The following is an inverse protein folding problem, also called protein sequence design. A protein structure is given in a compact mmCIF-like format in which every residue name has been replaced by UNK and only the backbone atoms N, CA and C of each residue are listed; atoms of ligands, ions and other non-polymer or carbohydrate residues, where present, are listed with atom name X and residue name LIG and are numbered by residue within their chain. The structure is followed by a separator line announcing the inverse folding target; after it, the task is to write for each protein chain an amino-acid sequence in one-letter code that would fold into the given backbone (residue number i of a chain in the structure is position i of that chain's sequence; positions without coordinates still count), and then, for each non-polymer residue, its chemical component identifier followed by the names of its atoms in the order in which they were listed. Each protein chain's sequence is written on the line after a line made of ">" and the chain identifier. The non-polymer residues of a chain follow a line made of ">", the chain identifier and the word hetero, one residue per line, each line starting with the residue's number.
data_IF_384996219180
#
_entry.id   IF_384996219180
#
_cell.length_a   1.000
_cell.length_b   1.000
_cell.length_c   1.000
_cell.angle_alpha   90.00
_cell.angle_beta   90.00
_cell.angle_gamma   90.00
#
_symmetry.space_group_name_H-M   'P 1'
#
loop_
_entity.id
_entity.type
_entity.pdbx_description
1 polymer ?
#
# COMPACT_ATOMS: atom_id res chain seq x y z
N UNK A 1 13.21 -2.77 7.73
CA UNK A 1 13.61 -4.57 7.84
C UNK A 1 13.80 -5.27 6.40
N UNK A 2 14.72 -5.86 6.13
CA UNK A 2 15.06 -6.94 4.97
C UNK A 2 14.02 -7.91 4.61
N UNK A 3 13.82 -8.70 5.96
CA UNK A 3 12.52 -9.95 5.48
C UNK A 3 11.30 -9.61 5.35
N UNK A 4 10.39 -9.87 4.44
CA UNK A 4 9.19 -9.46 4.21
C UNK A 4 8.62 -9.40 4.78
N UNK A 5 8.52 -11.40 5.41
CA UNK A 5 7.67 -11.87 6.57
C UNK A 5 7.47 -11.18 7.84
N UNK A 6 8.32 -10.56 7.81
CA UNK A 6 8.70 -9.92 9.21
C UNK A 6 8.28 -8.81 9.35
N UNK A 7 8.27 -7.95 8.22
CA UNK A 7 8.22 -6.79 7.94
C UNK A 7 6.60 -6.53 8.06
N UNK A 8 5.72 -7.57 7.16
CA UNK A 8 4.25 -7.41 6.88
C UNK A 8 3.70 -7.92 8.62
N UNK A 9 3.99 -8.56 8.71
CA UNK A 9 3.64 -9.31 10.11
C UNK A 9 3.75 -7.76 11.24
N UNK A 10 4.76 -7.28 11.03
CA UNK A 10 4.79 -5.98 12.28
C UNK A 10 4.05 -5.00 11.95
N UNK A 11 3.65 -4.70 10.44
CA UNK A 11 2.78 -3.64 9.91
C UNK A 11 1.66 -3.90 10.24
N UNK A 12 1.09 -5.43 10.12
CA UNK A 12 -0.31 -5.56 10.39
C UNK A 12 -0.23 -5.81 11.98
N UNK A 13 0.51 -6.04 12.92
CA UNK A 13 0.29 -6.05 14.44
C UNK A 13 -0.10 -4.18 14.95
N UNK A 14 0.77 -3.84 14.06
CA UNK A 14 1.14 -2.59 14.43
C UNK A 14 -0.38 -1.63 14.03
N UNK A 15 -0.42 -1.83 12.71
CA UNK A 15 -2.04 -1.39 12.47
C UNK A 15 -3.02 -2.03 13.36
N UNK A 16 -3.19 -3.10 13.54
CA UNK A 16 -4.44 -3.61 14.86
C UNK A 16 -4.36 -3.12 15.76
N UNK A 17 -2.91 -2.88 16.63
CA UNK A 17 -2.26 -2.05 17.65
C UNK A 17 -2.76 -0.88 17.75
N UNK A 18 -2.68 0.36 16.82
CA UNK A 18 -2.57 1.88 16.49
C UNK A 18 -4.46 1.63 16.19
N UNK A 19 -5.10 0.84 15.86
CA UNK A 19 -6.93 1.15 15.57
C UNK A 19 -7.27 0.22 17.20
N UNK A 20 -7.01 -0.59 17.60
CA UNK A 20 -7.76 -1.07 18.95
C UNK A 20 -7.32 0.16 19.92
N UNK A 21 -6.56 1.25 20.09
CA UNK A 21 -6.39 2.07 21.29
C UNK A 21 -5.50 2.48 21.00
N UNK A 22 -5.88 4.43 21.53
CA UNK A 22 -4.86 5.40 21.73
C UNK A 22 -3.46 5.51 22.22
N UNK A 23 -3.04 4.45 23.02
CA UNK A 23 -2.32 4.19 23.68
C UNK A 23 -1.22 3.36 22.55
N UNK A 24 -2.18 2.55 22.18
CA UNK A 24 -1.22 1.51 21.20
C UNK A 24 -1.27 2.39 19.66
N UNK A 25 -1.67 2.92 19.67
CA UNK A 25 -1.27 4.18 18.78
C UNK A 25 -0.15 4.92 19.03
N UNK A 26 -0.02 5.32 20.31
CA UNK A 26 1.36 6.12 20.50
C UNK A 26 2.40 5.38 20.57
N UNK A 27 2.39 4.22 21.18
CA UNK A 27 3.43 2.91 20.97
C UNK A 27 3.83 2.50 19.35
N UNK A 28 3.04 2.44 18.57
CA UNK A 28 3.16 2.17 17.46
C UNK A 28 4.05 3.16 16.81
N UNK A 29 3.76 4.78 16.97
CA UNK A 29 4.75 5.75 16.57
C UNK A 29 5.42 5.67 17.24
N UNK A 30 5.77 5.57 18.30
CA UNK A 30 7.10 5.32 19.44
C UNK A 30 7.88 4.26 18.80
N UNK A 31 7.63 3.19 17.78
CA UNK A 31 8.10 2.41 17.41
C UNK A 31 8.58 2.89 15.76
N UNK A 32 7.49 3.27 15.29
CA UNK A 32 7.84 3.80 13.93
C UNK A 32 9.03 4.69 14.39
N UNK A 33 9.04 5.93 14.74
CA UNK A 33 10.03 6.71 15.14
C UNK A 33 11.59 6.05 15.38
N UNK A 34 11.31 5.31 16.06
CA UNK A 34 12.99 4.29 15.99
C UNK A 34 13.40 3.36 14.95
N UNK A 35 12.39 2.69 14.37
CA UNK A 35 12.38 1.63 13.14
C UNK A 35 12.44 2.12 11.98
N UNK A 36 11.80 3.26 11.22
CA UNK A 36 11.74 3.44 10.38
C UNK A 36 12.71 4.66 9.94
N UNK A 37 13.61 3.89 9.75
CA UNK A 37 15.14 4.89 8.99
C UNK A 37 14.69 5.61 8.46
N UNK A 38 15.05 7.20 8.90
CA UNK A 38 14.57 8.33 8.54
C UNK A 38 15.48 8.51 7.07
N UNK A 39 14.54 8.81 6.50
CA UNK A 39 15.37 9.45 4.71
C UNK A 39 14.99 8.63 3.49
N UNK A 40 14.34 7.45 3.22
CA UNK A 40 14.64 6.42 2.12
C UNK A 40 13.03 6.65 1.56
N UNK A 41 12.59 7.76 0.86
CA UNK A 41 11.45 7.85 -0.15
C UNK A 41 10.17 7.59 1.00
N UNK A 42 9.88 8.20 1.38
CA UNK A 42 8.51 8.38 1.77
C UNK A 42 7.51 8.41 0.51
N UNK A 43 6.35 8.44 0.48
CA UNK A 43 5.49 8.41 -1.10
C UNK A 43 5.58 9.52 -1.01
N UNK A 44 5.61 10.53 -2.43
CA UNK A 44 4.96 11.87 -2.81
C UNK A 44 4.48 12.36 -1.82
N UNK A 45 4.88 13.39 -1.20
CA UNK A 45 4.31 14.18 0.03
C UNK A 45 2.89 14.89 -0.29
N UNK A 46 2.25 15.07 -1.86
CA UNK A 46 1.09 15.10 -2.25
C UNK A 46 0.02 14.15 -1.94
N UNK A 47 0.46 13.10 -2.00
CA UNK A 47 -0.40 11.42 -1.43
C UNK A 47 -0.59 11.72 -0.23
N UNK A 48 0.57 11.83 0.51
CA UNK A 48 0.58 11.60 2.30
C UNK A 48 -0.35 12.75 2.67
N UNK A 49 -0.21 13.95 2.21
CA UNK A 49 -0.86 15.15 2.62
C UNK A 49 -2.79 15.11 2.31
N UNK A 50 -3.08 14.85 0.88
CA UNK A 50 -3.96 14.17 0.50
C UNK A 50 -4.65 13.72 1.23
N UNK A 51 -3.76 12.36 1.78
CA UNK A 51 -4.72 11.43 2.62
C UNK A 51 -4.89 11.64 4.95
N UNK A 52 -4.54 13.15 4.62
CA UNK A 52 -4.85 13.80 5.74
C UNK A 52 -5.48 14.29 5.23
N UNK A 53 -5.63 15.24 4.96
CA UNK A 53 -6.48 15.84 4.73
C UNK A 53 -8.27 15.50 4.53
N UNK A 54 -8.19 14.32 3.71
CA UNK A 54 -9.11 13.89 3.77
C UNK A 54 -9.55 13.08 4.87
N UNK A 55 -8.66 12.48 6.07
CA UNK A 55 -8.72 11.88 7.76
C UNK A 55 -9.15 12.80 8.31
N UNK A 56 -8.99 14.17 8.16
CA UNK A 56 -9.08 15.53 9.03
C UNK A 56 -10.54 15.82 8.70
N UNK A 57 -11.12 15.65 7.53
CA UNK A 57 -12.38 16.29 7.52
C UNK A 57 -13.18 15.54 7.67
N UNK A 58 -13.18 13.58 7.91
CA UNK A 58 -13.49 13.26 8.46
C UNK A 58 -13.99 12.89 10.02
N UNK A 59 -12.51 13.12 10.49
CA UNK A 59 -12.51 13.62 11.95
C UNK A 59 -13.21 15.02 12.66
N UNK A 60 -13.08 16.18 11.83
CA UNK A 60 -13.81 17.44 12.40
C UNK A 60 -15.76 17.22 11.91
N UNK A 61 -15.92 16.37 11.30
CA UNK A 61 -17.25 15.23 10.89
C UNK A 61 -18.04 14.87 12.23
N UNK A 62 -17.19 13.89 12.37
CA UNK A 62 -17.31 12.92 13.84
C UNK A 62 -17.29 14.14 14.76
N UNK A 63 -16.63 14.85 15.46
CA UNK A 63 -16.30 15.81 16.21
C UNK A 63 -17.88 16.86 16.51
N UNK A 64 -18.07 16.95 15.42
CA UNK A 64 -19.24 17.88 15.05
C UNK A 64 -20.75 16.84 15.39
N UNK A 65 -20.83 15.76 15.28
CA UNK A 65 -21.67 15.16 15.55
C UNK A 65 -21.26 14.19 16.87
N UNK A 66 -20.48 14.60 17.81
CA UNK A 66 -20.16 14.06 18.94
C UNK A 66 -19.76 12.97 19.37
N UNK A 67 -19.01 12.70 18.60
CA UNK A 67 -17.83 11.53 18.81
C UNK A 67 -16.63 12.13 19.13
N UNK A 68 -15.45 10.90 19.31
CA UNK A 68 -14.38 10.86 19.54
C UNK A 68 -13.41 11.30 18.37
N UNK A 69 -13.66 12.69 17.58
CA UNK A 69 -13.03 12.82 16.08
C UNK A 69 -11.59 12.48 16.54
N UNK A 70 -11.07 13.87 17.72
CA UNK A 70 -9.29 13.32 17.95
C UNK A 70 -9.27 11.67 18.14
N UNK A 71 -9.66 11.35 18.62
CA UNK A 71 -8.87 9.86 19.17
C UNK A 71 -8.94 9.07 17.58
N UNK A 72 -9.93 9.46 16.92
CA UNK A 72 -10.02 9.01 15.24
C UNK A 72 -8.68 9.49 14.72
N UNK A 73 -8.24 10.78 14.90
CA UNK A 73 -7.32 11.15 13.96
C UNK A 73 -6.17 10.90 14.25
N UNK A 74 -5.85 10.78 15.34
CA UNK A 74 -4.70 10.06 15.99
C UNK A 74 -4.35 8.65 15.30
N UNK A 75 -5.03 7.88 15.27
CA UNK A 75 -5.60 6.68 15.77
C UNK A 75 -4.83 6.33 13.42
N UNK A 76 -6.37 7.14 12.95
CA UNK A 76 -5.84 6.92 11.46
C UNK A 76 -4.44 7.50 11.02
N UNK A 77 -4.09 8.88 11.65
CA UNK A 77 -2.34 9.41 11.00
C UNK A 77 -1.86 8.63 11.13
N UNK A 78 -1.71 7.77 12.91
CA UNK A 78 -0.34 6.90 12.59
C UNK A 78 -0.61 5.65 11.75
N UNK A 79 -1.89 5.25 11.56
CA UNK A 79 -1.47 3.89 10.36
C UNK A 79 -1.91 4.55 9.42
N UNK A 80 -1.61 5.63 9.13
CA UNK A 80 -1.13 6.50 7.77
C UNK A 80 0.49 6.35 7.50
N UNK A 81 1.26 6.29 8.41
CA UNK A 81 2.24 6.55 8.49
C UNK A 81 2.73 4.84 8.12
N UNK A 82 1.91 3.99 9.09
CA UNK A 82 2.54 2.21 9.11
C UNK A 82 2.43 2.14 8.08
N UNK A 83 1.28 2.86 6.99
CA UNK A 83 1.40 2.37 5.88
C UNK A 83 2.24 2.72 4.64
N UNK A 84 2.28 3.81 5.21
CA UNK A 84 3.50 4.53 4.19
C UNK A 84 5.32 3.88 4.29
N UNK A 85 5.04 3.65 5.47
CA UNK A 85 6.45 2.64 5.82
C UNK A 85 6.25 1.64 5.08
N UNK A 86 5.26 0.73 5.45
CA UNK A 86 5.10 -0.90 4.10
C UNK A 86 5.08 -0.41 3.42
N UNK A 87 4.37 0.70 2.13
CA UNK A 87 4.45 0.75 0.88
C UNK A 87 5.97 0.96 -0.13
N UNK A 88 6.58 1.63 1.05
CA UNK A 88 7.94 2.21 0.22
C UNK A 88 9.12 0.96 0.31
N UNK A 89 9.34 0.46 0.93
CA UNK A 89 10.13 -1.34 0.78
C UNK A 89 9.46 -2.57 0.64
N UNK A 90 7.96 -2.61 0.39
CA UNK A 90 7.91 -3.71 -0.58
C UNK A 90 7.80 -3.88 -2.40
N UNK A 91 8.87 -4.95 -2.39
CA UNK A 91 8.82 -4.99 -3.44
C UNK A 91 8.10 -6.14 -4.50
N UNK A 92 7.59 -6.18 -5.55
CA UNK A 92 6.59 -7.20 -6.41
C UNK A 92 7.19 -8.45 -5.64
N UNK A 93 8.49 -8.99 -6.06
CA UNK A 93 9.32 -10.08 -5.47
C UNK A 93 8.88 -10.30 -4.17
N UNK A 94 8.36 -9.32 -2.97
CA UNK A 94 8.22 -9.85 -1.62
C UNK A 94 7.21 -10.26 -1.63
N UNK A 95 6.15 -9.85 -2.30
CA UNK A 95 4.80 -10.04 -2.32
C UNK A 95 4.00 -11.24 -2.64
N UNK A 96 4.88 -12.22 -3.96
CA UNK A 96 4.99 -13.21 -4.12
C UNK A 96 5.95 -14.91 -3.30
N UNK A 97 6.79 -13.85 -3.24
CA UNK A 97 7.35 -15.24 -1.85
C UNK A 97 6.65 -15.37 -0.81
N UNK A 98 6.32 -14.11 0.37
CA UNK A 98 5.37 -13.86 1.25
C UNK A 98 3.60 -14.80 1.12
N UNK A 99 3.00 -14.77 -0.27
CA UNK A 99 2.22 -14.92 -0.10
C UNK A 99 2.12 -16.71 -0.45
N UNK A 100 3.25 -16.82 -1.09
CA UNK A 100 2.96 -18.34 -1.50
C UNK A 100 3.78 -19.22 -0.20
N UNK A 101 4.46 -18.13 0.75
CA UNK A 101 4.87 -19.06 2.13
C UNK A 101 3.59 -18.93 2.85
N UNK A 102 2.80 -18.16 3.22
CA UNK A 102 1.48 -17.78 3.80
C UNK A 102 0.41 -19.13 3.65
N UNK A 103 0.27 -19.44 2.14
CA UNK A 103 -0.96 -19.71 1.95
C UNK A 103 -0.39 -21.17 0.86
N UNK A 104 0.40 -21.43 1.06
CA UNK A 104 1.03 -22.53 0.22
C UNK A 104 1.10 -22.38 -1.33
N UNK A 105 1.64 -23.69 -1.89
CA UNK A 105 2.22 -23.66 -3.38
C UNK A 105 1.10 -23.62 -4.94
N UNK A 106 -0.10 -23.63 -3.82
CA UNK A 106 -1.39 -23.72 -5.11
C UNK A 106 -2.04 -22.12 -4.88
N UNK A 107 -2.56 -21.90 -3.51
CA UNK A 107 -3.11 -20.48 -3.54
C UNK A 107 -2.68 -19.35 -3.29
N UNK A 108 -1.71 -19.33 -2.51
CA UNK A 108 -0.49 -18.52 -2.23
C UNK A 108 0.29 -18.09 -3.50
N UNK A 109 0.72 -19.12 -4.23
CA UNK A 109 1.27 -18.59 -5.66
C UNK A 109 0.32 -17.63 -6.63
N UNK A 110 -1.22 -18.06 -6.69
CA UNK A 110 -2.03 -17.29 -7.64
C UNK A 110 -2.21 -15.93 -6.58
N UNK A 111 -2.39 -15.92 -5.19
CA UNK A 111 -2.54 -14.54 -4.97
C UNK A 111 -1.24 -13.40 -4.80
N UNK A 112 -0.04 -14.18 -4.63
CA UNK A 112 1.08 -13.58 -4.80
C UNK A 112 1.19 -13.26 -6.10
N UNK A 113 1.43 -13.65 -7.04
CA UNK A 113 1.60 -13.31 -8.45
C UNK A 113 0.36 -12.38 -9.20
N UNK A 114 -0.56 -12.39 -8.64
CA UNK A 114 -1.83 -11.63 -8.86
C UNK A 114 -1.39 -9.73 -8.12
N UNK A 115 -0.72 -10.13 -6.72
CA UNK A 115 -0.43 -9.06 -6.10
C UNK A 115 1.08 -8.58 -6.52
N UNK A 116 2.32 -8.92 -7.22
CA UNK A 116 2.85 -8.86 -7.68
C UNK A 116 2.93 -7.77 -8.94
N UNK A 117 1.87 -8.76 -9.93
CA UNK A 117 1.57 -8.31 -10.84
C UNK A 117 0.73 -6.47 -10.92
N UNK A 118 -0.46 -6.70 -9.42
CA UNK A 118 -0.85 -5.49 -9.01
C UNK A 118 0.30 -4.57 -8.81
N UNK A 119 0.89 -4.58 -7.85
CA UNK A 119 2.12 -3.74 -7.13
C UNK A 119 2.69 -2.91 -8.60
N UNK A 120 3.28 -3.81 -9.56
CA UNK A 120 3.84 -3.28 -10.54
C UNK A 120 2.94 -2.38 -11.56
N UNK A 121 1.55 -3.09 -11.81
CA UNK A 121 1.02 -2.12 -12.30
C UNK A 121 0.84 -0.50 -11.66
N UNK A 122 0.43 -0.37 -10.32
CA UNK A 122 -0.45 0.32 -10.14
C UNK A 122 1.43 1.22 -9.80
N UNK A 123 3.12 0.52 -10.22
CA UNK A 123 3.95 1.60 -9.87
C UNK A 123 3.82 2.53 -11.08
N UNK A 124 3.25 1.73 -11.98
CA UNK A 124 3.50 1.83 -13.69
C UNK A 124 2.35 3.34 -13.93
N UNK A 125 1.30 2.86 -13.21
CA UNK A 125 0.36 3.98 -13.41
C UNK A 125 0.20 5.14 -13.31
N UNK A 126 1.13 5.46 -12.62
CA UNK A 126 1.79 7.38 -12.49
C UNK A 126 2.25 7.66 -13.84
N UNK A 127 2.76 7.10 -14.33
CA UNK A 127 3.44 7.56 -15.53
C UNK A 127 2.41 7.66 -16.65
N UNK A 128 1.67 6.22 -16.64
CA UNK A 128 0.43 6.39 -17.86
C UNK A 128 -0.70 7.31 -17.40
N UNK A 129 -0.72 7.17 -16.65
CA UNK A 129 -1.95 9.18 -16.03
C UNK A 129 -0.80 9.83 -16.57
N UNK A 130 0.15 10.22 -16.61
CA UNK A 130 0.90 11.43 -17.06
C UNK A 130 1.16 11.50 -18.34
N UNK A 131 1.33 10.64 -19.48
CA UNK A 131 1.60 10.34 -20.25
C UNK A 131 0.02 10.75 -21.06
N UNK A 132 -0.87 10.27 -20.89
CA UNK A 132 -2.12 10.36 -21.08
C UNK A 132 -3.04 11.64 -21.09
N UNK A 133 -2.60 12.48 -20.06
CA UNK A 133 -2.85 13.59 -19.46
C UNK A 133 -2.20 14.43 -20.93
N UNK A 134 -0.94 14.52 -20.94
CA UNK A 134 0.06 14.77 -22.26
C UNK A 134 -0.85 14.65 -23.58
N UNK A 135 -1.07 13.69 -23.57
CA UNK A 135 -2.10 13.16 -25.73
C UNK A 135 -3.05 14.02 -24.99
N UNK A 136 -4.09 13.91 -24.02
CA UNK A 136 -5.32 14.59 -23.98
C UNK A 136 -4.88 16.19 -23.76
N UNK A 137 -3.90 16.83 -23.81
CA UNK A 137 -3.69 18.40 -23.92
C UNK A 137 -3.26 18.70 -25.10
N UNK A 138 -2.47 17.76 -25.61
CA UNK A 138 -2.02 18.15 -26.93
C UNK A 138 -3.45 18.31 -27.94
N UNK A 139 -4.31 17.22 -27.91
CA UNK A 139 -5.14 17.33 -28.59
C UNK A 139 -6.51 17.89 -28.38
N UNK A 140 -6.64 18.43 -26.71
CA UNK A 140 -7.19 19.84 -27.05
C UNK A 140 -7.18 21.45 -27.96
N UNK A 141 -5.56 21.54 -27.49
CA UNK A 141 -4.68 22.27 -28.31
C UNK A 141 -4.88 22.41 -30.00
N UNK A 142 -4.96 20.92 -30.10
CA UNK A 142 -4.93 21.05 -31.84
C UNK A 142 -6.71 21.31 -32.22
N UNK A 143 -7.56 21.17 -30.77
CA UNK A 143 -9.28 21.61 -31.76
C UNK A 143 -9.41 22.40 -30.60
N UNK A 144 -8.47 23.79 -30.35
CA UNK A 144 -8.70 24.91 -30.46
C UNK A 144 -9.52 25.51 -29.03
N UNK A 145 -9.76 24.35 -28.35
CA UNK A 145 -10.28 24.23 -26.83
C UNK A 145 -9.49 24.55 -25.60
N UNK A 146 -9.83 25.87 -25.10
CA UNK A 146 -9.36 26.74 -24.09
C UNK A 146 -8.80 25.34 -22.54
N UNK A 147 -7.57 25.58 -22.13
CA UNK A 147 -6.99 24.52 -21.13
C UNK A 147 -7.66 24.21 -20.05
N UNK A 148 -9.14 23.28 -20.06
CA UNK A 148 -10.27 23.81 -18.65
C UNK A 148 -10.65 22.36 -19.25
N UNK A 149 -9.94 21.45 -17.66
CA UNK A 149 -10.08 20.23 -17.57
C UNK A 149 -11.53 19.94 -17.28
N UNK A 150 -12.35 19.13 -18.17
CA UNK A 150 -14.00 19.19 -17.57
C UNK A 150 -13.82 17.48 -16.89
N UNK A 151 -14.88 17.31 -16.24
CA UNK A 151 -15.32 16.37 -15.83
C UNK A 151 -15.25 15.04 -16.92
N UNK A 152 -15.67 15.77 -18.34
CA UNK A 152 -15.89 14.38 -18.86
C UNK A 152 -14.30 14.20 -19.15
N UNK A 153 -13.11 14.88 -19.49
CA UNK A 153 -12.10 14.32 -20.04
C UNK A 153 -11.44 13.72 -19.01
N UNK A 154 -11.47 13.57 -17.82
CA UNK A 154 -11.10 12.17 -16.83
C UNK A 154 -11.97 11.58 -17.33
N UNK A 155 -12.86 10.96 -17.56
CA UNK A 155 -13.73 9.53 -18.06
C UNK A 155 -13.18 9.20 -18.87
N UNK A 156 -12.71 10.36 -20.14
CA UNK A 156 -11.64 9.74 -21.60
C UNK A 156 -10.66 9.17 -20.91
N UNK A 157 -9.79 9.79 -19.77
CA UNK A 157 -8.19 9.49 -19.74
C UNK A 157 -8.54 7.66 -18.78
N UNK A 158 -9.94 7.74 -17.89
CA UNK A 158 -9.60 6.55 -17.21
C UNK A 158 -9.92 5.23 -18.32
N UNK A 159 -11.00 5.99 -19.18
CA UNK A 159 -11.39 4.65 -20.07
C UNK A 159 -9.74 4.40 -20.95
N UNK A 160 -9.38 5.06 -21.62
CA UNK A 160 -8.12 5.11 -22.59
C UNK A 160 -7.02 3.84 -21.19
N UNK A 161 -7.17 4.66 -20.31
CA UNK A 161 -6.12 3.48 -19.36
C UNK A 161 -6.56 2.34 -18.74
N UNK A 162 -8.24 1.82 -19.18
CA UNK A 162 -8.75 0.74 -18.58
C UNK A 162 -8.87 -0.07 -19.85
N UNK A 163 -8.87 -0.03 -20.69
CA UNK A 163 -8.71 0.01 -22.12
C UNK A 163 -7.39 -0.67 -22.41
N UNK A 164 -6.30 -0.08 -22.21
CA UNK A 164 -4.77 0.26 -22.59
C UNK A 164 -4.34 -1.78 -21.16
N UNK A 165 -4.71 -1.31 -20.30
CA UNK A 165 -4.64 -2.31 -18.96
C UNK A 165 -5.23 -3.93 -19.64
N UNK A 166 -6.53 -4.00 -20.24
CA UNK A 166 -6.93 -5.15 -20.34
C UNK A 166 -6.00 -5.78 -21.40
N UNK A 167 -5.47 -4.87 -22.48
CA UNK A 167 -4.81 -5.05 -23.56
C UNK A 167 -3.94 -5.83 -23.04
N UNK A 168 -3.23 -5.35 -22.07
CA UNK A 168 -1.97 -5.43 -21.43
C UNK A 168 -1.55 -6.51 -20.53
N UNK A 169 -3.33 -7.13 -19.87
CA UNK A 169 -3.53 -7.99 -19.32
C UNK A 169 -3.37 -9.15 -20.05
N UNK A 170 -4.25 -8.93 -21.58
CA UNK A 170 -3.95 -10.05 -22.63
C UNK A 170 -2.94 -10.03 -22.84
N UNK A 171 -2.10 -9.97 -22.97
CA UNK A 171 -0.68 -9.83 -23.66
C UNK A 171 0.40 -10.25 -23.10
N UNK A 172 0.33 -10.19 -21.37
CA UNK A 172 0.72 -11.16 -20.18
C UNK A 172 0.49 -11.84 -19.85
N UNK A 173 -1.12 -12.79 -20.16
CA UNK A 173 -1.40 -13.73 -20.10
C UNK A 173 -1.00 -14.59 -21.00
N UNK A 174 -1.23 -14.06 -22.48
CA UNK A 174 -0.49 -15.12 -23.53
C UNK A 174 1.14 -15.27 -23.16
N UNK A 175 1.87 -14.38 -22.90
CA UNK A 175 3.34 -14.62 -22.31
C UNK A 175 3.51 -15.81 -21.23
N UNK A 176 2.33 -15.74 -20.33
CA UNK A 176 2.48 -16.74 -18.88
C UNK A 176 2.00 -18.31 -19.81
N UNK A 177 0.80 -18.29 -20.45
CA UNK A 177 0.68 -19.60 -20.88
C UNK A 177 1.58 -19.65 -22.03
N UNK A 178 2.56 -19.47 -22.77
CA UNK A 178 3.56 -19.45 -23.51
C UNK A 178 4.84 -20.31 -22.99
N UNK A 179 4.92 -19.59 -21.64
CA UNK A 179 5.53 -20.41 -20.51
C UNK A 179 5.47 -21.31 -19.77
N UNK A 180 4.00 -21.67 -20.06
CA UNK A 180 3.52 -22.91 -19.40
C UNK A 180 2.78 -23.15 -18.33
N UNK A 181 2.75 -21.64 -18.04
CA UNK A 181 1.44 -21.65 -16.49
C UNK A 181 0.19 -22.04 -17.37
N UNK A 182 -0.60 -22.44 -16.30
CA UNK A 182 -1.74 -23.01 -16.57
C UNK A 182 -2.36 -22.71 -15.27
N UNK A 183 -2.12 -23.15 -13.83
CA UNK A 183 -2.41 -22.90 -12.75
C UNK A 183 -1.86 -23.40 -11.49
N UNK A 184 -1.50 -22.53 -10.92
CA UNK A 184 -0.77 -22.51 -9.55
C UNK A 184 1.04 -22.34 -9.78
N UNK A 185 1.37 -23.00 -9.19
CA UNK A 185 3.31 -22.98 -9.36
C UNK A 185 3.70 -23.34 -8.30
N UNK A 186 5.18 -23.98 -8.39
CA UNK A 186 5.71 -24.24 -7.37
C UNK A 186 6.96 -22.78 -7.48
N UNK A 187 7.11 -21.84 -6.41
CA UNK A 187 7.94 -21.25 -6.22
C UNK A 187 8.71 -21.31 -4.74
N UNK A 188 10.08 -21.89 -5.02
CA UNK A 188 10.78 -21.83 -3.62
C UNK A 188 11.01 -20.26 -3.22
N UNK A 189 10.36 -20.02 -1.66
CA UNK A 189 10.33 -18.34 -1.57
C UNK A 189 11.58 -18.13 -1.27
N UNK A 190 12.16 -17.78 -1.22
CA UNK A 190 13.26 -16.93 -0.99
C UNK A 190 13.47 -15.45 -0.13
N UNK A 191 13.58 -15.51 0.90
CA UNK A 191 13.95 -14.42 1.57
C UNK A 191 15.25 -13.62 1.72
N UNK A 192 15.62 -12.62 1.72
CA UNK A 192 16.69 -11.74 2.14
C UNK A 192 17.00 -11.75 3.77
N UNK A 193 17.29 -12.45 4.59
CA UNK A 193 17.66 -12.29 6.32
C UNK A 193 18.26 -11.81 6.46
N UNK A 194 18.12 -10.14 7.30
CA UNK A 194 19.35 -10.00 8.39
C UNK A 194 18.86 -10.16 9.90
N UNK A 195 20.41 -10.18 10.05
CA UNK A 195 19.96 -9.97 11.75
C UNK A 195 19.80 -8.99 12.54
N UNK A 196 19.71 -7.71 11.83
CA UNK A 196 18.74 -6.42 11.99
C UNK A 196 17.56 -6.78 11.75
N UNK A 197 16.78 -7.47 11.67
CA UNK A 197 15.49 -7.71 11.94
C UNK A 197 14.81 -7.98 12.67
N UNK A 198 15.49 -8.80 13.66
CA UNK A 198 15.07 -9.78 14.78
C UNK A 198 14.70 -8.63 15.90
N UNK A 199 15.63 -7.51 16.29
CA UNK A 199 15.02 -6.52 16.96
C UNK A 199 14.05 -5.90 17.07
N UNK A 200 13.43 -5.23 15.98
CA UNK A 200 12.03 -4.94 15.50
C UNK A 200 10.57 -5.62 15.84
N UNK A 201 11.47 -6.66 15.64
CA UNK A 201 9.95 -8.01 15.64
C UNK A 201 9.98 -7.84 17.11
N UNK A 202 11.01 -8.20 18.35
CA UNK A 202 11.07 -8.46 19.37
C UNK A 202 10.98 -7.47 20.12
N UNK A 203 10.53 -5.72 19.69
CA UNK A 203 10.05 -5.02 20.32
C UNK A 203 8.38 -5.26 19.77
N UNK A 204 7.97 -5.52 18.79
CA UNK A 204 6.24 -5.34 18.57
C UNK A 204 6.04 -6.59 19.05
N UNK A 205 5.88 -7.79 19.73
CA UNK A 205 5.13 -8.43 20.04
C UNK A 205 4.77 -8.14 21.80
N UNK A 206 6.06 -7.75 22.15
CA UNK A 206 5.23 -7.42 23.68
C UNK A 206 4.55 -5.72 23.60
N UNK A 207 4.88 -5.38 22.86
CA UNK A 207 3.53 -3.73 22.54
C UNK A 207 2.49 -4.13 22.11
N UNK A 208 2.71 -5.26 21.64
CA UNK A 208 0.94 -5.68 20.75
C UNK A 208 0.39 -6.73 22.29
N UNK A 209 0.83 -7.38 22.96
CA UNK A 209 0.87 -7.68 23.94
C UNK A 209 -0.30 -6.80 25.18
N UNK A 210 0.88 -5.68 25.30
CA UNK A 210 0.71 -4.34 26.09
C UNK A 210 -0.42 -3.64 25.91
N UNK A 211 -0.72 -3.46 24.51
CA UNK A 211 -2.67 -2.81 23.93
C UNK A 211 -3.58 -3.79 24.31
N UNK A 212 -3.27 -5.17 23.78
CA UNK A 212 -4.07 -5.93 24.18
C UNK A 212 -4.62 -6.25 25.40
N UNK A 213 -3.97 -6.47 26.21
CA UNK A 213 -3.97 -6.33 27.77
C UNK A 213 -4.22 -5.04 28.29
N UNK A 214 -4.03 -3.89 28.18
CA UNK A 214 -5.18 -2.54 28.31
C UNK A 214 -6.05 -2.82 27.86
N UNK A 215 -6.84 -3.45 26.59
CA UNK A 215 -7.95 -3.30 26.23
C UNK A 215 -9.07 -4.07 26.83
N UNK A 216 -8.45 -5.20 27.46
CA UNK A 216 -9.12 -6.01 28.61
C UNK A 216 -9.62 -5.51 29.73
N UNK A 217 -8.79 -4.55 30.25
CA UNK A 217 -9.23 -3.91 31.56
C UNK A 217 -9.87 -3.16 31.69
#
# INVERSE_FOLDING_TARGET
>A
MKDARLKLLTVFLLSVSAYASVIGAALAFVWWLVFSGREKSLPSPKLFLGLFIITGAISLLMEYRGLAGISYLIRMSIIILIAGYAYTEISSKDMLNVMTWLLGEKYGFELGLISAIAVLKIRRLSSDCAESRVAHRMKAVCQGRKDRLNCADYLSIAAIILIGSLKDSKEQSKVLAIRGYRCGGRLQPVFDKSKSDIIPIVCVIPLFLCTFYLLLI
#
